data_IF_075839084118
#
_entry.id   IF_075839084118
#
_cell.length_a   1.000
_cell.length_b   1.000
_cell.length_c   1.000
_cell.angle_alpha   90.00
_cell.angle_beta   90.00
_cell.angle_gamma   90.00
#
_symmetry.space_group_name_H-M   'P 1'
#
loop_
_entity.id
_entity.type
_entity.pdbx_description
1 polymer ?
#
# COMPACT_ATOMS: atom_id res chain seq x y z
N UNK A 1 -18.95 -5.53 4.86
CA UNK A 1 -18.21 -5.40 3.70
C UNK A 1 -16.47 -5.38 4.74
N UNK A 2 -15.64 -5.91 3.60
CA UNK A 2 -14.30 -5.96 4.49
C UNK A 2 -13.53 -4.44 3.60
N UNK A 3 -13.24 -3.66 5.31
CA UNK A 3 -12.59 -2.73 4.61
C UNK A 3 -11.22 -2.80 4.79
N UNK A 4 -10.82 -2.41 4.07
CA UNK A 4 -9.09 -2.30 4.00
C UNK A 4 -8.33 -0.80 3.69
N UNK A 5 -7.22 -0.60 3.77
CA UNK A 5 -6.63 0.03 4.38
C UNK A 5 -5.70 0.65 3.08
N UNK A 6 -5.18 1.82 2.02
CA UNK A 6 -4.34 1.84 1.09
C UNK A 6 -3.37 3.49 2.07
N UNK A 7 -2.38 2.96 2.32
CA UNK A 7 -1.14 3.72 3.17
C UNK A 7 -0.51 4.41 1.61
N UNK A 8 -0.69 5.31 1.46
CA UNK A 8 0.65 6.19 0.22
C UNK A 8 1.45 6.87 0.77
N UNK A 9 2.44 6.50 0.19
CA UNK A 9 3.77 7.30 0.79
C UNK A 9 5.13 7.55 -0.44
N UNK A 10 5.88 8.13 -0.32
CA UNK A 10 6.99 8.46 -1.23
C UNK A 10 8.27 8.15 -0.32
N UNK A 11 8.55 7.36 -1.25
CA UNK A 11 10.19 6.81 -0.78
C UNK A 11 10.94 7.14 -2.22
N UNK A 12 11.49 7.96 -2.39
CA UNK A 12 12.47 8.67 -3.26
C UNK A 12 13.26 7.52 -3.78
N UNK A 13 13.07 7.66 -5.39
CA UNK A 13 12.39 9.10 -6.52
C UNK A 13 10.64 8.32 -6.34
N UNK A 14 10.08 7.02 -5.70
CA UNK A 14 9.01 6.46 -6.06
C UNK A 14 7.99 6.48 -5.04
N UNK A 15 6.48 6.53 -5.67
CA UNK A 15 5.70 6.53 -4.89
C UNK A 15 4.83 5.08 -4.62
N UNK A 16 4.83 4.79 -3.30
CA UNK A 16 4.72 3.28 -2.87
C UNK A 16 3.10 3.48 -2.21
N UNK A 17 2.54 2.32 -2.29
CA UNK A 17 1.41 1.59 -2.01
C UNK A 17 1.52 0.76 -1.20
N UNK A 18 0.95 1.03 0.42
CA UNK A 18 0.62 -0.69 1.10
C UNK A 18 -0.93 -0.64 1.12
N UNK A 19 -1.13 -1.58 0.97
CA UNK A 19 -2.30 -2.30 1.05
C UNK A 19 -2.50 -3.25 2.13
N UNK A 20 -3.33 -3.04 3.57
CA UNK A 20 -3.31 -3.66 4.48
C UNK A 20 -5.04 -3.88 4.80
N UNK A 21 -5.03 -5.59 4.81
CA UNK A 21 -6.36 -6.32 5.12
C UNK A 21 -5.94 -7.06 6.19
N UNK A 22 -7.28 -6.90 7.44
CA UNK A 22 -7.02 -7.33 8.50
C UNK A 22 -8.89 -8.33 8.97
N UNK A 23 -8.41 -9.77 8.80
CA UNK A 23 -9.70 -10.83 9.04
C UNK A 23 -9.19 -11.76 9.82
N UNK A 24 -10.14 -12.71 10.05
CA UNK A 24 -9.95 -13.85 11.48
C UNK A 24 -8.12 -14.91 10.47
N UNK A 25 -7.70 -14.78 9.70
CA UNK A 25 -6.50 -15.21 9.18
C UNK A 25 -5.44 -14.85 9.39
N UNK A 26 -5.33 -13.18 9.52
CA UNK A 26 -4.61 -12.20 10.37
C UNK A 26 -4.22 -11.28 9.36
N UNK A 27 -3.34 -10.40 9.42
CA UNK A 27 -2.89 -9.25 8.86
C UNK A 27 -2.45 -9.42 7.25
N UNK A 28 -3.41 -9.20 6.08
CA UNK A 28 -2.27 -9.53 4.69
C UNK A 28 -2.16 -8.43 4.61
N UNK A 29 -0.95 -7.81 4.32
CA UNK A 29 -0.10 -6.57 3.31
C UNK A 29 0.54 -6.81 2.30
N UNK A 30 0.92 -5.94 1.29
CA UNK A 30 1.13 -6.06 0.20
C UNK A 30 1.93 -4.78 -0.52
N UNK A 31 3.34 -5.24 -0.72
CA UNK A 31 3.83 -3.69 -1.00
C UNK A 31 3.87 -3.78 -2.71
N UNK A 32 3.25 -2.08 -3.27
CA UNK A 32 3.26 -1.56 -4.81
C UNK A 32 3.89 -0.48 -5.13
N UNK A 33 4.95 -0.75 -5.58
CA UNK A 33 5.37 0.24 -6.40
C UNK A 33 5.01 1.33 -7.90
N UNK A 34 4.21 2.26 -7.19
CA UNK A 34 3.69 2.74 -8.37
C UNK A 34 4.30 3.00 -9.55
N UNK A 35 5.53 3.97 -9.48
CA UNK A 35 6.80 4.29 -9.86
C UNK A 35 7.09 6.29 -9.53
N UNK A 36 8.03 6.32 -10.40
CA UNK A 36 8.33 7.64 -10.05
C UNK A 36 7.51 9.00 -9.67
N UNK A 37 7.89 9.87 -9.01
CA UNK A 37 7.19 10.90 -9.15
C UNK A 37 7.64 11.32 -10.58
N UNK A 38 6.02 12.14 -11.27
CA UNK A 38 6.01 12.71 -12.41
C UNK A 38 6.50 13.98 -12.62
N UNK A 39 7.56 14.48 -13.29
CA UNK A 39 8.56 15.29 -13.23
C UNK A 39 7.74 16.81 -14.45
#
# INVERSE_FOLDING_TARGET
MNTGTLTVLFEDPFWIGLFEQTDHEGLHVCKVTFGAEPT
#
